data_IF_576602475129
#
_entry.id   IF_576602475129
#
_cell.length_a   1.000
_cell.length_b   1.000
_cell.length_c   1.000
_cell.angle_alpha   90.00
_cell.angle_beta   90.00
_cell.angle_gamma   90.00
#
_symmetry.space_group_name_H-M   'P 1'
#
loop_
_entity.id
_entity.type
_entity.pdbx_description
1 polymer ?
#
# COMPACT_ATOMS: atom_id res chain seq x y z
N UNK A 1 40.79 -9.94 -8.63
CA UNK A 1 39.85 -10.34 -9.56
C UNK A 1 38.57 -10.57 -8.54
N UNK A 2 37.66 -9.83 -9.05
CA UNK A 2 36.37 -9.58 -8.37
C UNK A 2 34.99 -10.03 -9.25
N UNK A 3 34.22 -11.27 -8.79
CA UNK A 3 33.27 -11.36 -9.07
C UNK A 3 31.95 -10.81 -8.51
N UNK A 4 31.04 -10.12 -9.47
CA UNK A 4 29.98 -9.78 -9.10
C UNK A 4 28.76 -10.15 -9.20
N UNK A 5 27.97 -10.71 -8.15
CA UNK A 5 26.79 -11.13 -8.07
C UNK A 5 25.73 -10.51 -7.77
N UNK A 6 24.32 -10.65 -8.40
CA UNK A 6 23.36 -9.81 -8.30
C UNK A 6 21.94 -10.64 -7.79
N UNK A 7 21.47 -10.58 -6.91
CA UNK A 7 20.22 -11.14 -6.21
C UNK A 7 19.29 -10.71 -6.82
N UNK A 8 18.63 -10.77 -7.57
CA UNK A 8 16.72 -10.41 -8.40
C UNK A 8 15.96 -10.85 -7.02
N UNK A 9 14.96 -10.01 -6.70
CA UNK A 9 13.86 -9.77 -5.96
C UNK A 9 12.35 -10.58 -6.95
N UNK A 10 11.97 -11.13 -5.82
CA UNK A 10 10.70 -11.84 -6.22
C UNK A 10 9.35 -11.14 -5.19
N UNK A 11 8.49 -11.43 -5.66
CA UNK A 11 7.92 -10.66 -5.40
C UNK A 11 6.78 -11.92 -4.28
N UNK A 12 7.20 -12.18 -3.05
CA UNK A 12 6.83 -12.81 -2.41
C UNK A 12 6.82 -12.33 -0.75
N UNK A 13 6.14 -10.64 -0.61
CA UNK A 13 5.56 -10.26 0.33
C UNK A 13 4.25 -9.91 0.15
N UNK A 14 3.44 -9.87 0.92
CA UNK A 14 2.34 -9.47 0.32
C UNK A 14 1.65 -7.66 0.81
N UNK A 15 1.20 -6.80 0.37
CA UNK A 15 0.81 -5.24 0.85
C UNK A 15 0.28 -5.37 2.10
N UNK A 16 0.94 -4.63 3.76
CA UNK A 16 -0.01 -4.76 4.38
C UNK A 16 -0.37 -3.37 4.83
N UNK A 17 -1.43 -3.01 5.63
CA UNK A 17 -1.73 -1.63 6.08
C UNK A 17 -1.41 -2.02 7.65
N UNK A 18 -1.42 -0.25 7.95
CA UNK A 18 -0.51 -0.14 9.39
C UNK A 18 -1.43 -0.75 10.64
N UNK A 19 -2.57 -0.36 10.37
CA UNK A 19 -3.43 -1.04 11.51
C UNK A 19 -5.02 -2.31 10.80
N UNK A 20 -5.30 -2.71 11.51
CA UNK A 20 -5.93 -3.94 10.87
C UNK A 20 -7.68 -3.14 11.12
N UNK A 21 -7.92 -2.05 10.94
CA UNK A 21 -9.27 -1.18 11.02
C UNK A 21 -8.78 0.25 11.11
N UNK A 22 -9.74 0.82 10.18
CA UNK A 22 -9.74 2.12 10.40
C UNK A 22 -11.25 2.83 10.61
N UNK A 23 -11.41 3.47 11.67
CA UNK A 23 -12.64 4.24 12.06
C UNK A 23 -12.50 5.89 11.78
N UNK A 24 -13.27 6.63 11.04
CA UNK A 24 -13.82 7.59 11.13
C UNK A 24 -14.53 8.32 10.85
N UNK A 25 -15.36 9.39 11.75
CA UNK A 25 -16.96 9.89 11.82
C UNK A 25 -16.63 10.85 10.61
N UNK A 26 -17.99 10.99 9.53
CA UNK A 26 -18.20 11.68 8.45
C UNK A 26 -19.44 12.56 8.89
N UNK A 27 -19.36 13.76 8.70
CA UNK A 27 -20.45 14.41 8.46
C UNK A 27 -21.46 14.22 7.65
N UNK A 28 -22.69 14.43 7.99
CA UNK A 28 -23.61 13.93 7.09
C UNK A 28 -23.80 15.28 5.47
N UNK A 29 -23.56 15.94 6.25
CA UNK A 29 -23.32 17.29 4.76
C UNK A 29 -22.03 17.64 4.13
N UNK A 30 -21.61 16.61 4.56
CA UNK A 30 -19.54 16.44 3.82
C UNK A 30 -19.89 16.91 2.36
N UNK A 31 -19.73 17.36 1.32
CA UNK A 31 -19.57 17.77 0.07
C UNK A 31 -19.11 16.62 -0.53
N UNK A 32 -19.56 15.99 -1.96
CA UNK A 32 -19.05 15.13 -2.58
C UNK A 32 -18.07 15.51 -3.47
N UNK A 33 -17.06 14.35 -3.15
CA UNK A 33 -15.37 14.56 -3.42
C UNK A 33 -14.72 14.93 -2.88
N UNK A 34 -14.98 15.32 -1.21
CA UNK A 34 -14.13 15.54 -0.33
C UNK A 34 -13.65 14.30 0.26
N UNK A 35 -12.60 14.61 0.67
CA UNK A 35 -10.97 13.63 0.75
C UNK A 35 -11.48 12.95 2.24
N UNK A 36 -12.09 11.78 2.57
CA UNK A 36 -12.72 10.66 4.12
C UNK A 36 -11.41 10.10 5.03
N UNK A 37 -10.54 9.43 3.79
CA UNK A 37 -9.66 9.14 4.62
C UNK A 37 -8.32 8.67 3.50
N UNK A 38 -7.12 8.96 3.48
CA UNK A 38 -6.30 8.30 2.98
C UNK A 38 -5.58 6.79 3.74
N UNK A 39 -5.55 6.25 3.17
CA UNK A 39 -5.01 4.73 3.23
C UNK A 39 -3.34 4.52 2.92
N UNK A 40 -2.78 3.76 3.52
CA UNK A 40 -1.41 3.30 3.30
C UNK A 40 -1.08 2.10 3.20
N UNK A 41 -1.14 1.01 2.14
CA UNK A 41 -0.33 -0.43 2.38
C UNK A 41 1.19 -0.08 2.07
N UNK A 42 2.21 -0.94 2.67
CA UNK A 42 3.15 -1.15 2.84
C UNK A 42 3.66 -2.44 1.75
N UNK A 43 4.70 -2.50 0.94
CA UNK A 43 5.14 -3.78 0.63
C UNK A 43 6.46 -3.69 0.07
N UNK A 44 7.63 -4.59 0.90
CA UNK A 44 9.08 -4.52 0.98
C UNK A 44 9.39 -4.58 -0.35
N UNK A 45 8.79 -5.23 -1.28
CA UNK A 45 9.35 -5.60 -2.77
C UNK A 45 9.93 -4.57 -3.80
N UNK A 46 10.81 -5.23 -4.47
CA UNK A 46 11.17 -3.99 -5.13
C UNK A 46 10.46 -3.70 -6.16
N UNK A 47 9.95 -2.11 -6.70
CA UNK A 47 9.94 -1.81 -8.41
C UNK A 47 8.15 -2.17 -8.38
N UNK A 48 7.86 -2.85 -9.11
CA UNK A 48 6.48 -3.20 -9.38
C UNK A 48 6.18 -4.28 -8.69
N UNK A 49 6.91 -5.26 -7.77
CA UNK A 49 6.76 -6.47 -6.47
C UNK A 49 5.96 -5.20 -5.51
N UNK A 50 6.72 -4.65 -5.19
CA UNK A 50 5.74 -3.55 -4.12
C UNK A 50 4.56 -2.66 -4.33
N UNK A 51 4.29 -2.23 -5.99
CA UNK A 51 3.53 -1.85 -5.76
C UNK A 51 1.91 -2.36 -5.53
N UNK A 52 1.56 -1.18 -4.93
CA UNK A 52 0.39 -1.45 -4.27
C UNK A 52 -1.17 -0.79 -5.58
N UNK A 53 -2.10 -1.81 -5.16
CA UNK A 53 -3.74 -1.02 -5.62
C UNK A 53 -4.53 -1.16 -4.73
N UNK A 54 -5.11 -0.32 -5.06
CA UNK A 54 -6.41 -0.52 -3.84
C UNK A 54 -7.95 -0.11 -4.75
N UNK A 55 -8.40 -0.93 -3.63
CA UNK A 55 -10.16 -1.11 -4.73
C UNK A 55 -11.15 -0.99 -3.28
N UNK A 56 -12.12 -0.68 -3.49
CA UNK A 56 -13.51 -0.56 -2.69
C UNK A 56 -14.50 -1.60 -3.39
N UNK A 57 -15.16 -2.56 -2.65
CA UNK A 57 -15.68 -4.02 -2.85
C UNK A 57 -17.23 -3.63 -3.55
#
# INVERSE_FOLDING_TARGET
>A
MVVTVRVLDLNDNAPRFAQAAYTVEVPEDLPSGSLVLQLAAEDPDEGTNGQVSYYLG
#
